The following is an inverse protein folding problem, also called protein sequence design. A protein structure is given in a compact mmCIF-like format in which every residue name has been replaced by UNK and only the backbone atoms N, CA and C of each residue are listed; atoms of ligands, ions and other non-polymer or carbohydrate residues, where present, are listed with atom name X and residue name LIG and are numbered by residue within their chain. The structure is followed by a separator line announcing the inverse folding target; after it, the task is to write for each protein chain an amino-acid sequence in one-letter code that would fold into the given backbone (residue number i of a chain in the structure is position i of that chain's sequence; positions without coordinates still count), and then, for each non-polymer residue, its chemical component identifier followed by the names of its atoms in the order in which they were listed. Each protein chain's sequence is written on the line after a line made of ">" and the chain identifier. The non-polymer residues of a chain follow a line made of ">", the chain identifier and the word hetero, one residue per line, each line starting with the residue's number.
data_IF_321183537438
#
_entry.id   IF_321183537438
#
_cell.length_a   1.000
_cell.length_b   1.000
_cell.length_c   1.000
_cell.angle_alpha   90.00
_cell.angle_beta   90.00
_cell.angle_gamma   90.00
#
_symmetry.space_group_name_H-M   'P 1'
#
loop_
_entity.id
_entity.type
_entity.pdbx_description
1 polymer ?
#
# COMPACT_ATOMS: atom_id res chain seq x y z
N UNK A 1 10.65 -3.92 -3.61
CA UNK A 1 9.69 -3.98 -4.13
C UNK A 1 8.87 -2.90 -3.56
N UNK A 2 8.18 -1.91 -4.57
CA UNK A 2 7.67 -0.52 -4.13
C UNK A 2 6.29 -0.73 -4.31
N UNK A 3 5.29 -1.89 -4.00
CA UNK A 3 4.17 -2.12 -3.39
C UNK A 3 4.01 -3.27 -1.92
N UNK A 4 2.93 -3.44 -1.96
CA UNK A 4 2.56 -4.59 -0.11
C UNK A 4 3.16 -3.26 1.27
N UNK A 5 3.14 -1.92 0.85
CA UNK A 5 2.90 -1.08 1.93
C UNK A 5 2.28 -1.17 2.85
N UNK A 6 1.18 -1.43 2.82
CA UNK A 6 -0.35 -1.65 3.36
C UNK A 6 -0.77 -2.78 2.94
N UNK A 7 -1.75 -2.95 3.53
CA UNK A 7 -2.47 -4.25 3.43
C UNK A 7 -3.75 -4.76 4.72
N UNK A 8 -4.45 -6.00 4.39
CA UNK A 8 -5.37 -6.17 5.52
C UNK A 8 -4.64 -6.93 6.83
N UNK A 9 -3.35 -7.17 7.12
CA UNK A 9 -2.25 -7.39 7.80
C UNK A 9 -2.44 -5.77 8.74
N UNK A 10 -3.07 -4.84 8.85
CA UNK A 10 -3.03 -3.93 9.22
C UNK A 10 -4.46 -3.54 9.90
N UNK A 11 -4.46 -2.46 11.02
CA UNK A 11 -6.22 -2.44 11.37
C UNK A 11 -6.69 -1.27 11.08
N UNK A 12 -6.17 -0.62 10.15
CA UNK A 12 -6.59 0.98 9.20
C UNK A 12 -6.40 1.04 7.88
N UNK A 13 -7.06 1.40 6.86
CA UNK A 13 -6.90 1.97 4.84
C UNK A 13 -5.36 2.13 5.28
N UNK A 14 -4.73 2.08 4.30
CA UNK A 14 -3.65 2.35 3.56
C UNK A 14 -3.30 1.88 2.31
N UNK A 15 -2.63 2.45 1.13
CA UNK A 15 -2.52 2.90 0.04
C UNK A 15 -1.64 1.67 -0.14
N UNK A 16 -2.13 0.78 -1.21
CA UNK A 16 -0.89 -0.75 -1.91
C UNK A 16 0.68 -0.10 -1.81
N UNK A 17 0.80 0.99 -2.52
CA UNK A 17 1.93 1.17 -3.57
C UNK A 17 2.00 2.69 -3.50
N UNK A 18 1.86 3.76 -2.27
CA UNK A 18 2.14 5.45 -2.36
C UNK A 18 3.17 5.88 -2.83
N UNK A 19 3.26 6.70 -3.92
CA UNK A 19 4.03 7.56 -4.38
C UNK A 19 5.35 8.23 -3.49
N UNK A 20 4.13 8.85 -2.40
CA UNK A 20 4.90 9.99 -1.25
C UNK A 20 3.85 9.04 0.23
N UNK A 21 4.53 9.46 1.48
CA UNK A 21 3.61 9.45 2.37
C UNK A 21 2.92 10.50 2.86
N UNK A 22 1.72 10.24 3.64
CA UNK A 22 1.16 11.25 3.53
C UNK A 22 1.54 11.96 4.92
N UNK A 23 1.03 13.18 5.11
CA UNK A 23 1.60 14.19 5.81
C UNK A 23 1.16 14.07 7.49
N UNK A 24 -0.12 12.89 7.51
CA UNK A 24 -0.70 13.10 8.66
C UNK A 24 -0.14 11.52 9.14
N UNK A 25 0.47 10.84 8.81
CA UNK A 25 1.61 9.40 9.02
C UNK A 25 2.46 9.47 10.26
N UNK A 26 2.81 9.18 11.01
CA UNK A 26 3.68 8.80 11.95
C UNK A 26 4.93 8.58 10.97
N UNK A 27 5.89 8.89 11.89
CA UNK A 27 7.58 9.05 11.31
C UNK A 27 7.50 7.51 10.99
N UNK A 28 7.41 6.47 11.56
CA UNK A 28 7.60 5.40 10.91
C UNK A 28 6.86 4.85 9.89
N UNK A 29 5.60 5.32 9.96
CA UNK A 29 4.80 5.00 8.58
C UNK A 29 5.29 5.63 7.33
N UNK A 30 5.46 7.06 7.33
CA UNK A 30 6.06 7.82 6.33
C UNK A 30 7.20 7.47 5.35
N UNK A 31 7.95 6.27 6.14
CA UNK A 31 9.00 5.05 5.55
C UNK A 31 8.54 4.43 4.48
N UNK A 32 7.03 4.14 4.26
CA UNK A 32 6.59 2.94 3.70
C UNK A 32 5.71 4.01 2.67
N UNK A 33 6.43 4.25 1.75
CA UNK A 33 6.27 5.00 0.37
C UNK A 33 7.46 5.05 -0.61
N UNK A 34 7.45 4.74 -2.05
CA UNK A 34 8.01 4.70 -2.71
C UNK A 34 9.29 5.74 -3.01
N UNK A 35 9.35 6.65 -2.77
CA UNK A 35 10.21 7.52 -2.84
C UNK A 35 11.35 7.14 -1.67
N UNK A 36 10.88 7.18 -0.37
CA UNK A 36 11.78 6.48 0.83
C UNK A 36 12.66 5.60 0.30
N UNK A 37 11.74 4.56 -0.04
CA UNK A 37 12.17 3.47 -0.49
C UNK A 37 13.52 3.26 -1.65
N UNK A 38 12.95 4.14 -2.79
CA UNK A 38 14.12 4.39 -3.68
C UNK A 38 15.20 5.06 -3.28
N UNK A 39 14.84 6.43 -2.21
CA UNK A 39 16.16 7.23 -1.62
C UNK A 39 16.89 6.53 -0.74
N UNK A 40 16.16 5.46 -0.18
CA UNK A 40 17.17 4.07 0.69
C UNK A 40 17.86 3.57 0.16
N UNK A 41 17.53 2.95 -1.38
CA UNK A 41 18.65 2.00 -1.95
C UNK A 41 19.53 2.63 -2.58
N UNK A 42 19.43 4.15 -2.85
CA UNK A 42 20.45 4.85 -3.33
C UNK A 42 21.63 5.10 -2.28
N UNK A 43 20.98 5.38 -1.03
CA UNK A 43 21.55 5.76 0.03
C UNK A 43 22.93 4.63 0.55
N UNK A 44 22.56 3.57 0.66
CA UNK A 44 22.67 2.13 0.78
C UNK A 44 23.08 1.84 -0.51
N UNK A 45 24.00 2.64 -1.69
CA UNK A 45 24.75 2.58 -2.71
C UNK A 45 24.40 1.63 -3.60
N UNK A 46 23.27 1.78 -4.15
CA UNK A 46 22.48 1.20 -5.54
C UNK A 46 22.87 2.25 -6.58
N UNK A 47 23.80 1.82 -7.78
CA UNK A 47 23.72 2.84 -8.28
C UNK A 47 21.89 3.06 -9.16
N UNK A 48 21.80 4.41 -9.57
CA UNK A 48 20.10 4.47 -9.62
C UNK A 48 19.58 4.03 -11.01
N UNK A 49 20.80 3.91 -12.09
CA UNK A 49 20.23 3.13 -13.10
C UNK A 49 19.84 1.63 -13.24
N UNK A 50 20.69 1.20 -12.10
CA UNK A 50 20.37 0.00 -11.57
C UNK A 50 19.02 -0.49 -11.02
N UNK A 51 18.10 0.73 -10.34
CA UNK A 51 17.14 0.77 -9.33
C UNK A 51 15.73 0.47 -10.86
N UNK A 52 15.24 -0.75 -10.98
CA UNK A 52 13.71 -0.65 -11.49
C UNK A 52 12.95 -0.80 -9.92
N UNK A 53 11.88 0.69 -10.47
CA UNK A 53 10.67 0.78 -9.81
C UNK A 53 9.87 -0.13 -10.05
N UNK A 54 9.41 -1.02 -8.95
CA UNK A 54 7.85 -1.91 -9.29
C UNK A 54 6.38 -0.82 -9.50
N UNK A 55 5.63 -1.53 -10.47
CA UNK A 55 4.83 -1.01 -10.25
C UNK A 55 3.02 -2.27 -10.48
N UNK A 56 2.69 -2.11 -9.77
CA UNK A 56 1.19 -3.20 -9.43
C UNK A 56 0.15 -2.77 -10.11
N UNK A 57 -0.23 -3.55 -11.08
CA UNK A 57 -1.13 -3.95 -11.61
C UNK A 57 -2.09 -4.85 -10.79
N UNK A 58 -2.46 -4.34 -9.33
CA UNK A 58 -3.16 -4.88 -8.20
C UNK A 58 -3.21 -4.05 -6.87
N UNK A 59 -4.37 -4.12 -6.26
CA UNK A 59 -5.09 -3.14 -5.11
C UNK A 59 -5.11 -3.99 -4.20
N UNK A 60 -4.84 -3.49 -2.75
CA UNK A 60 -5.00 -4.01 -1.39
C UNK A 60 -6.25 -3.23 -1.06
N UNK A 61 -7.42 -4.30 -0.65
CA UNK A 61 -8.62 -3.82 -0.36
C UNK A 61 -8.90 -4.21 1.23
N UNK A 62 -9.92 -3.25 1.76
CA UNK A 62 -10.26 -3.42 3.41
C UNK A 62 -12.09 -3.31 3.60
N UNK A 63 -12.58 -4.39 4.63
CA UNK A 63 -13.48 -4.10 5.14
C UNK A 63 -13.79 -2.87 6.02
N UNK A 64 -14.13 -1.62 5.44
CA UNK A 64 -14.68 -0.42 6.46
C UNK A 64 -14.96 -0.93 7.92
N UNK A 65 -14.65 -0.58 9.46
CA UNK A 65 -15.27 -0.56 10.44
C UNK A 65 -16.62 0.36 10.52
N UNK A 66 -16.10 1.52 9.79
CA UNK A 66 -17.89 2.36 9.60
C UNK A 66 -17.77 2.71 8.16
N UNK A 67 -19.37 2.53 7.49
CA UNK A 67 -19.01 3.09 5.49
C UNK A 67 -18.63 4.64 5.61
N UNK A 68 -19.49 5.06 6.53
CA UNK A 68 -19.05 6.78 6.53
C UNK A 68 -17.08 7.57 6.84
N UNK A 69 -16.44 6.50 7.21
CA UNK A 69 -15.07 6.50 7.37
C UNK A 69 -14.15 5.72 6.56
N UNK A 70 -14.16 6.12 5.13
CA UNK A 70 -14.26 5.72 3.51
C UNK A 70 -12.81 6.69 3.21
N UNK A 71 -11.92 7.08 4.33
CA UNK A 71 -10.56 7.88 3.96
C UNK A 71 -9.29 6.96 3.73
N UNK A 72 -8.46 7.59 4.33
CA UNK A 72 -6.98 6.80 4.35
C UNK A 72 -6.90 7.11 5.81
N UNK A 73 -6.20 5.78 6.23
CA UNK A 73 -6.11 5.96 7.97
C UNK A 73 -7.40 5.50 8.73
N UNK A 74 -8.46 5.02 7.81
CA UNK A 74 -9.66 5.22 8.72
C UNK A 74 -9.45 3.35 8.80
N UNK A 75 -10.49 3.15 10.23
CA UNK A 75 -10.39 2.15 11.01
C UNK A 75 -10.97 0.89 10.24
N UNK A 76 -10.36 -0.59 10.00
CA UNK A 76 -11.12 -1.82 8.78
C UNK A 76 -11.46 -3.00 10.09
N UNK A 77 -11.80 -3.83 9.79
CA UNK A 77 -12.04 -4.98 10.01
C UNK A 77 -11.55 -6.10 9.67
N UNK A 78 -10.57 -5.99 8.90
CA UNK A 78 -9.80 -6.68 8.01
C UNK A 78 -10.11 -6.17 6.45
N UNK A 79 -9.51 -7.60 5.59
CA UNK A 79 -9.72 -7.24 4.27
C UNK A 79 -10.74 -7.00 3.26
N UNK A 80 -10.64 -6.57 2.80
CA UNK A 80 -11.97 -6.65 1.24
C UNK A 80 -12.03 -7.95 0.98
N UNK A 81 -13.55 -8.14 0.44
CA UNK A 81 -14.03 -9.41 -0.09
C UNK A 81 -13.42 -9.69 -1.35
N UNK A 82 -12.85 -10.69 -1.20
CA UNK A 82 -12.29 -11.67 -2.47
C UNK A 82 -12.65 -11.25 -4.09
N UNK A 83 -12.27 -10.58 -4.83
CA UNK A 83 -12.77 -10.65 -6.24
C UNK A 83 -13.55 -11.84 -6.92
N UNK A 84 -13.93 -11.81 -7.76
CA UNK A 84 -14.84 -12.91 -8.79
C UNK A 84 -13.38 -13.56 -8.86
N UNK A 85 -12.34 -13.32 -9.83
CA UNK A 85 -11.13 -13.87 -10.28
C UNK A 85 -10.01 -13.97 -9.75
N UNK A 86 -9.68 -13.26 -9.41
CA UNK A 86 -8.73 -13.25 -7.73
C UNK A 86 -9.24 -14.28 -6.91
N UNK A 87 -10.06 -13.91 -6.45
CA UNK A 87 -10.00 -14.89 -5.40
C UNK A 87 -9.82 -15.00 -3.91
N UNK A 88 -8.60 -13.49 -3.90
CA UNK A 88 -8.00 -13.91 -2.48
C UNK A 88 -8.67 -12.51 -1.74
N UNK A 89 -8.97 -12.64 -0.15
CA UNK A 89 -9.24 -11.55 0.69
C UNK A 89 -8.50 -10.95 0.70
N UNK A 90 -8.96 -8.98 0.43
CA UNK A 90 -7.74 -8.30 0.76
C UNK A 90 -7.18 -7.94 -0.42
N UNK A 91 -7.26 -8.47 -1.52
CA UNK A 91 -6.52 -7.91 -3.00
C UNK A 91 -7.67 -8.47 -4.35
N UNK A 92 -7.16 -7.44 -4.98
CA UNK A 92 -8.12 -7.31 -6.77
C UNK A 92 -6.70 -7.09 -7.95
N UNK A 93 -7.63 -7.75 -8.66
CA UNK A 93 -6.62 -7.07 -10.00
C UNK A 93 -7.18 -5.93 -10.42
N UNK A 94 -6.00 -5.38 -11.11
CA UNK A 94 -6.63 -3.98 -12.06
C UNK A 94 -8.30 -3.89 -12.63
N UNK A 95 -8.27 -4.72 -12.91
CA UNK A 95 -9.84 -4.95 -13.74
C UNK A 95 -10.81 -5.60 -13.14
N UNK A 96 -10.33 -5.99 -11.91
CA UNK A 96 -11.87 -6.02 -10.87
C UNK A 96 -12.44 -5.28 -10.17
#
# INVERSE_FOLDING_TARGET
>A
MSYDFHGKWESQTGHNSPLYALSTESQWRKQLCMEFGVKLWEKMGAPKEKIVVGLATYGRSFTLASPDKNGMNEPTRGGGKAGTFTREEGFLSYYE
#
